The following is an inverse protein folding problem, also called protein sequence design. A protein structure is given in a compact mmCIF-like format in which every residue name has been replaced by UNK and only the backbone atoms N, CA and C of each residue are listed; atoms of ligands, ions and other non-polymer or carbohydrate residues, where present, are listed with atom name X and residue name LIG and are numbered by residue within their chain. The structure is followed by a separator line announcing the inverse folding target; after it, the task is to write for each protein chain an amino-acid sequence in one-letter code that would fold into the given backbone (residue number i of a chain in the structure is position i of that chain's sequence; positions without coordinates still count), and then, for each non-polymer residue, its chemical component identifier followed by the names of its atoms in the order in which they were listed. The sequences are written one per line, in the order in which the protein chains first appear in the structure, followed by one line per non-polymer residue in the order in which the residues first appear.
data_IF_844927186547
#
_entry.id   IF_844927186547
#
_cell.length_a   1.000
_cell.length_b   1.000
_cell.length_c   1.000
_cell.angle_alpha   90.00
_cell.angle_beta   90.00
_cell.angle_gamma   90.00
#
_symmetry.space_group_name_H-M   'P 1'
#
loop_
_entity.id
_entity.type
_entity.pdbx_description
1 polymer ?
#
# COMPACT_ATOMS: atom_id res chain seq x y z
N UNK A 1 9.48 39.27 19.49
CA UNK A 1 8.43 38.62 20.33
C UNK A 1 8.67 36.82 19.60
N UNK A 2 8.98 35.62 20.43
CA UNK A 2 9.06 34.57 20.48
C UNK A 2 7.80 34.27 21.12
N UNK A 3 6.72 33.59 20.05
CA UNK A 3 5.80 32.18 20.51
C UNK A 3 5.58 31.76 18.99
N UNK A 4 6.24 30.53 18.71
CA UNK A 4 5.91 29.13 18.46
C UNK A 4 6.66 28.36 18.73
N UNK A 5 6.73 27.50 20.06
CA UNK A 5 7.54 26.23 20.08
C UNK A 5 6.41 25.59 19.90
N UNK A 6 6.81 24.66 18.29
CA UNK A 6 6.01 23.15 17.78
C UNK A 6 7.23 22.45 17.38
N UNK A 7 7.61 21.15 17.81
CA UNK A 7 9.07 20.82 17.43
C UNK A 7 8.97 20.70 15.70
N UNK A 8 9.58 21.08 15.32
CA UNK A 8 9.47 20.98 13.65
C UNK A 8 9.78 19.07 13.65
N UNK A 9 9.11 18.41 12.63
CA UNK A 9 9.39 17.10 12.35
C UNK A 9 10.97 16.97 12.02
N UNK A 10 12.11 16.29 12.61
CA UNK A 10 12.90 16.11 12.29
C UNK A 10 13.76 16.67 11.16
N UNK A 11 13.90 17.73 10.87
CA UNK A 11 14.44 18.36 9.14
C UNK A 11 14.58 17.10 8.18
N UNK A 12 15.40 16.36 8.21
CA UNK A 12 16.00 15.02 7.52
C UNK A 12 14.39 14.40 6.80
N UNK A 13 13.86 14.06 8.09
CA UNK A 13 11.92 13.47 7.66
C UNK A 13 11.32 14.01 6.40
N UNK A 14 11.21 15.45 6.44
CA UNK A 14 10.60 16.57 5.71
C UNK A 14 11.13 16.23 4.35
N UNK A 15 12.78 16.54 4.79
CA UNK A 15 13.66 16.42 3.17
C UNK A 15 13.83 15.24 2.55
N UNK A 16 13.52 13.84 2.94
CA UNK A 16 13.49 12.90 2.70
C UNK A 16 12.32 12.46 2.14
N UNK A 17 11.10 13.06 2.65
CA UNK A 17 9.81 12.78 2.16
C UNK A 17 9.47 13.69 0.86
N UNK A 18 9.87 15.00 0.40
CA UNK A 18 9.77 16.09 -0.34
C UNK A 18 10.73 15.19 -1.63
N UNK A 19 11.99 14.38 -1.04
CA UNK A 19 12.62 14.06 -2.10
C UNK A 19 11.80 12.37 -2.78
N UNK A 20 10.82 12.16 -1.72
CA UNK A 20 10.52 11.04 -2.58
C UNK A 20 8.90 10.72 -3.13
N UNK A 21 8.87 12.11 -3.16
CA UNK A 21 7.26 12.31 -3.74
C UNK A 21 7.99 12.68 -4.93
N UNK A 22 9.31 12.76 -5.63
CA UNK A 22 9.47 13.44 -6.49
C UNK A 22 9.63 11.70 -7.59
N UNK A 23 9.58 11.24 -7.28
CA UNK A 23 9.71 9.49 -7.74
C UNK A 23 8.50 9.06 -8.26
N UNK A 24 8.85 8.93 -9.64
CA UNK A 24 7.25 7.92 -10.43
C UNK A 24 7.30 7.00 -10.54
N UNK A 25 6.32 6.21 -9.63
CA UNK A 25 6.95 4.84 -9.34
C UNK A 25 4.87 4.16 -10.20
N UNK A 26 5.04 2.89 -10.71
CA UNK A 26 3.36 2.24 -11.20
C UNK A 26 2.94 2.16 -10.17
N UNK A 27 1.44 2.51 -9.72
CA UNK A 27 0.71 1.86 -8.84
C UNK A 27 0.08 0.77 -8.89
N UNK A 28 -0.03 0.06 -8.08
CA UNK A 28 -0.18 -1.33 -7.68
C UNK A 28 -1.47 -1.05 -6.07
N UNK A 29 -2.60 -2.53 -6.35
CA UNK A 29 -2.80 -3.00 -5.30
C UNK A 29 -2.66 -3.97 -4.79
N UNK A 30 -2.72 -4.24 -3.26
CA UNK A 30 -2.09 -5.25 -2.65
C UNK A 30 -2.95 -5.68 -2.09
N UNK A 31 -3.74 -7.31 -2.02
CA UNK A 31 -4.64 -7.79 -1.63
C UNK A 31 -4.23 -9.15 -0.73
N UNK A 32 -4.47 -9.55 0.51
CA UNK A 32 -4.95 -10.81 1.41
C UNK A 32 -5.70 -10.74 1.80
N UNK A 33 -5.46 -11.90 2.25
CA UNK A 33 -6.87 -12.51 3.24
C UNK A 33 -6.82 -13.65 3.53
N UNK A 34 -7.42 -13.38 5.35
CA UNK A 34 -6.99 -14.69 6.48
C UNK A 34 -8.61 -14.76 6.68
N UNK A 35 -9.20 -16.01 6.17
CA UNK A 35 -10.53 -16.57 6.33
C UNK A 35 -10.85 -15.46 5.80
N UNK A 36 -12.76 -15.30 5.91
CA UNK A 36 -13.41 -13.93 6.03
C UNK A 36 -12.75 -12.61 5.69
N UNK A 37 -11.83 -12.24 6.54
CA UNK A 37 -10.71 -10.97 6.37
C UNK A 37 -10.07 -10.66 5.40
N UNK A 38 -10.27 -9.82 5.04
CA UNK A 38 -10.06 -9.35 3.33
C UNK A 38 -9.30 -8.04 3.53
N UNK A 39 -8.44 -8.00 2.69
CA UNK A 39 -7.70 -6.45 2.86
C UNK A 39 -7.09 -6.19 1.36
N UNK A 40 -7.13 -4.64 1.26
CA UNK A 40 -6.33 -4.51 0.25
C UNK A 40 -5.76 -3.00 0.53
N UNK A 41 -5.24 -2.70 -0.31
CA UNK A 41 -3.56 -1.33 0.18
C UNK A 41 -3.66 -1.11 -1.05
N UNK A 42 -3.44 0.21 -1.23
CA UNK A 42 -2.59 0.63 -2.43
C UNK A 42 -1.06 0.89 -2.09
N UNK A 43 -0.80 0.19 -3.10
CA UNK A 43 0.79 0.37 -2.88
C UNK A 43 1.68 0.75 -3.83
N UNK A 44 3.19 1.65 -4.00
CA UNK A 44 4.40 1.50 -5.14
C UNK A 44 5.13 1.20 -4.45
N UNK A 45 5.52 0.39 -3.60
CA UNK A 45 6.56 0.23 -2.46
C UNK A 45 6.52 -1.30 -3.29
N UNK A 46 6.71 -1.77 -4.28
CA UNK A 46 6.53 -3.26 -5.33
C UNK A 46 7.40 -3.09 -6.31
N UNK A 47 8.49 -4.47 -5.84
CA UNK A 47 9.65 -4.61 -7.00
C UNK A 47 9.57 -5.98 -7.33
N UNK A 48 10.08 -6.35 -8.67
CA UNK A 48 10.74 -7.52 -8.51
C UNK A 48 12.06 -8.30 -8.01
N UNK A 49 12.15 -9.10 -7.54
CA UNK A 49 13.33 -9.30 -6.45
C UNK A 49 14.20 -10.62 -6.84
N UNK A 50 13.68 -11.74 -7.62
CA UNK A 50 14.68 -12.64 -8.02
C UNK A 50 13.96 -13.10 -9.79
N UNK A 51 14.53 -14.10 -10.32
CA UNK A 51 13.76 -14.65 -11.59
C UNK A 51 14.03 -16.11 -10.83
N UNK A 52 15.25 -17.00 -10.23
CA UNK A 52 14.82 -18.01 -9.90
C UNK A 52 15.29 -17.99 -8.04
N UNK A 53 14.39 -18.51 -7.46
CA UNK A 53 12.94 -18.29 -7.72
C UNK A 53 12.08 -17.27 -8.03
N UNK A 54 11.11 -17.21 -8.92
CA UNK A 54 10.52 -15.78 -9.09
C UNK A 54 9.65 -15.19 -7.80
N UNK A 55 9.79 -14.51 -7.16
CA UNK A 55 9.74 -13.29 -6.29
C UNK A 55 9.94 -11.94 -6.39
N UNK A 56 8.93 -11.84 -5.52
CA UNK A 56 8.32 -10.27 -5.53
C UNK A 56 8.77 -9.72 -4.08
N UNK A 57 8.81 -8.43 -3.97
CA UNK A 57 8.76 -7.87 -2.61
C UNK A 57 7.84 -6.46 -2.73
N UNK A 58 6.94 -6.79 -1.83
CA UNK A 58 5.80 -5.76 -1.14
C UNK A 58 6.49 -5.03 0.04
N UNK A 59 6.69 -3.46 0.12
CA UNK A 59 7.02 -3.06 1.54
C UNK A 59 5.68 -2.36 2.69
N UNK A 60 5.46 -3.21 3.62
CA UNK A 60 3.98 -3.03 3.99
C UNK A 60 4.53 -2.03 5.17
N UNK A 61 3.95 -0.83 5.57
CA UNK A 61 3.65 -0.39 7.01
C UNK A 61 3.00 -1.09 8.25
N UNK A 62 3.49 -1.32 9.24
CA UNK A 62 3.15 -2.26 10.38
C UNK A 62 1.53 -1.76 10.86
N UNK A 63 1.37 -0.84 10.99
CA UNK A 63 0.14 0.15 11.14
C UNK A 63 -0.60 -0.01 10.16
N UNK A 64 -0.76 -0.75 8.88
CA UNK A 64 -1.90 -1.02 8.15
C UNK A 64 -2.39 -2.15 8.15
N UNK A 65 -3.91 -2.15 8.36
CA UNK A 65 -5.09 -3.30 8.27
C UNK A 65 -4.63 -4.39 7.59
N UNK A 66 -4.12 -4.10 6.38
CA UNK A 66 -3.35 -5.65 5.78
C UNK A 66 -2.34 -5.99 6.13
N UNK A 67 -1.60 -5.69 7.28
CA UNK A 67 0.10 -5.90 7.85
C UNK A 67 -1.01 -7.29 8.67
N UNK A 68 -1.85 -7.36 9.31
CA UNK A 68 -2.98 -8.15 10.37
C UNK A 68 -3.03 -9.33 9.50
N UNK A 69 -3.13 -9.13 8.54
CA UNK A 69 -3.42 -10.67 7.61
C UNK A 69 -2.73 -11.15 6.65
N UNK A 70 -1.36 -10.79 6.34
CA UNK A 70 -0.24 -11.08 6.43
C UNK A 70 0.63 -11.90 6.81
N UNK A 71 0.10 -13.11 7.24
CA UNK A 71 0.97 -14.26 7.95
C UNK A 71 1.87 -15.01 7.28
N UNK A 72 2.44 -15.31 7.96
CA UNK A 72 3.01 -16.53 7.39
C UNK A 72 2.53 -17.75 6.71
N UNK A 73 3.05 -18.46 5.29
CA UNK A 73 2.35 -19.05 5.20
C UNK A 73 0.55 -18.93 3.92
N UNK A 74 0.54 -17.34 4.34
CA UNK A 74 -0.43 -16.85 3.24
C UNK A 74 -0.15 -16.35 2.82
N UNK A 75 -0.87 -15.98 1.31
CA UNK A 75 -0.60 -15.51 -0.10
C UNK A 75 -1.21 -14.38 0.21
N UNK A 76 -0.82 -13.06 -1.05
CA UNK A 76 -1.05 -12.26 -1.35
C UNK A 76 -1.05 -11.95 -2.85
N UNK A 77 -2.10 -11.15 -3.27
CA UNK A 77 -1.96 -10.43 -4.79
C UNK A 77 -1.62 -9.18 -4.63
N UNK A 78 -0.80 -9.27 -6.04
CA UNK A 78 -0.19 -7.99 -6.43
C UNK A 78 -0.89 -7.38 -7.85
N UNK A 79 -2.11 -6.58 -8.04
CA UNK A 79 -2.80 -5.81 -8.67
C UNK A 79 -2.71 -5.00 -9.78
N UNK A 80 -1.58 -4.63 -10.44
CA UNK A 80 -1.37 -3.78 -11.33
C UNK A 80 -2.29 -2.90 -12.21
N UNK A 81 -1.89 -1.63 -11.30
CA UNK A 81 -3.62 -0.58 -11.59
C UNK A 81 -3.23 0.25 -13.57
N UNK A 82 -4.27 0.26 -14.01
CA UNK A 82 -4.21 0.51 -15.65
C UNK A 82 -5.15 2.42 -15.17
N UNK A 83 -4.75 3.25 -16.11
CA UNK A 83 -5.12 4.61 -16.43
C UNK A 83 -6.61 5.13 -16.07
N UNK A 84 -7.31 4.28 -16.20
CA UNK A 84 -9.24 3.98 -15.47
C UNK A 84 -9.22 3.99 -13.87
N UNK A 85 -8.40 3.58 -12.92
CA UNK A 85 -8.28 2.79 -11.93
C UNK A 85 -7.86 3.39 -10.63
N UNK A 86 -7.46 5.04 -10.84
CA UNK A 86 -7.68 6.29 -10.10
C UNK A 86 -8.47 5.64 -8.82
N UNK A 87 -9.90 5.52 -8.60
CA UNK A 87 -10.96 5.64 -8.05
C UNK A 87 -10.67 4.33 -6.97
N UNK A 88 -10.09 3.28 -7.87
CA UNK A 88 -9.68 2.24 -7.31
C UNK A 88 -8.34 2.31 -5.92
N UNK A 89 -7.73 3.00 -6.69
CA UNK A 89 -6.28 3.17 -5.73
C UNK A 89 -6.65 4.45 -4.63
N UNK A 90 -7.19 5.39 -4.58
CA UNK A 90 -7.82 6.35 -3.40
C UNK A 90 -8.44 5.70 -2.52
N UNK A 91 -9.42 4.65 -2.97
CA UNK A 91 -10.13 3.73 -1.79
C UNK A 91 -9.36 2.90 -0.62
N UNK A 92 -8.25 2.14 -1.85
CA UNK A 92 -7.89 1.28 -1.50
C UNK A 92 -6.45 2.11 -0.42
N UNK A 93 -6.10 3.49 -0.59
CA UNK A 93 -5.21 4.47 0.27
C UNK A 93 -5.89 4.79 1.30
N UNK A 94 -7.14 5.04 1.52
CA UNK A 94 -8.32 5.38 2.77
C UNK A 94 -7.99 4.53 4.38
N UNK A 95 -7.91 4.67 5.19
CA UNK A 95 -8.48 4.15 6.29
C UNK A 95 -9.58 4.14 6.91
N UNK A 96 -10.51 3.47 7.16
CA UNK A 96 -11.60 3.18 7.64
C UNK A 96 -12.46 2.53 6.52
N UNK A 97 -11.97 2.21 5.44
CA UNK A 97 -13.19 2.16 4.07
C UNK A 97 -12.57 0.89 3.92
N UNK A 98 -12.16 -0.30 4.53
CA UNK A 98 -11.47 -1.56 4.30
C UNK A 98 -12.81 -2.35 3.43
N UNK A 99 -13.98 -2.15 3.65
CA UNK A 99 -15.58 -2.75 3.15
C UNK A 99 -15.86 -2.37 1.92
N UNK A 100 -15.13 -0.99 1.39
CA UNK A 100 -16.02 -0.39 0.72
C UNK A 100 -14.57 -0.78 -0.68
N UNK A 101 -13.47 -1.25 0.01
CA UNK A 101 -12.23 -1.37 -0.88
C UNK A 101 -12.80 -2.60 -1.94
N UNK A 102 -13.89 -3.47 -1.81
CA UNK A 102 -13.90 -4.73 -2.64
C UNK A 102 -15.55 -4.57 -3.06
N UNK A 103 -16.28 -3.46 -3.28
CA UNK A 103 -17.17 -3.29 -3.74
C UNK A 103 -17.49 -2.93 -5.47
N UNK A 104 -16.58 -2.06 -5.93
CA UNK A 104 -16.69 -1.73 -7.22
C UNK A 104 -14.46 -2.59 -7.53
N UNK A 105 -15.11 -3.11 -9.22
CA UNK A 105 -14.09 -4.15 -9.47
C UNK A 105 -14.27 -5.42 -9.67
N UNK A 106 -13.51 -6.33 -10.75
CA UNK A 106 -13.57 -7.86 -10.87
C UNK A 106 -12.92 -8.38 -9.71
N UNK A 107 -13.08 -8.42 -8.76
CA UNK A 107 -12.17 -9.17 -7.73
C UNK A 107 -12.47 -11.12 -7.90
N UNK A 108 -11.32 -11.75 -8.24
CA UNK A 108 -11.46 -13.26 -8.16
C UNK A 108 -10.73 -13.62 -7.15
N UNK A 109 -10.90 -14.75 -6.84
CA UNK A 109 -9.71 -15.66 -5.92
C UNK A 109 -8.97 -16.38 -6.47
N UNK A 110 -7.92 -16.81 -6.28
CA UNK A 110 -6.92 -17.52 -7.15
C UNK A 110 -7.06 -18.89 -6.27
#
# INVERSE_FOLDING_TARGET
MLICRNMDPDPVKKEFLQAMRGITSTVTVVSAKDGENKQAMTATSVVSLSLDPPTMLVCINHEATIHDVMKEGLGFCINILSIGQEGLADICSVAGKEEQRFLEGDWSEL
#
